data_IF_320632808740
#
_entry.id   IF_320632808740
#
_cell.length_a   1.000
_cell.length_b   1.000
_cell.length_c   1.000
_cell.angle_alpha   90.00
_cell.angle_beta   90.00
_cell.angle_gamma   90.00
#
_symmetry.space_group_name_H-M   'P 1'
#
loop_
_entity.id
_entity.type
_entity.pdbx_description
1 polymer ?
#
# COMPACT_ATOMS: atom_id res chain seq x y z
N UNK A 1 -15.27 -9.17 3.43
CA UNK A 1 -14.04 -10.57 3.68
C UNK A 1 -13.46 -10.68 2.08
N UNK A 2 -14.15 -11.49 1.52
CA UNK A 2 -13.57 -11.25 0.17
C UNK A 2 -12.82 -10.33 -0.80
N UNK A 3 -13.53 -8.82 0.04
CA UNK A 3 -13.12 -7.87 -0.62
C UNK A 3 -11.76 -7.28 -0.02
N UNK A 4 -11.37 -7.79 1.03
CA UNK A 4 -10.24 -7.61 2.01
C UNK A 4 -9.08 -8.35 1.27
N UNK A 5 -9.19 -9.58 1.33
CA UNK A 5 -8.11 -10.34 0.88
C UNK A 5 -8.05 -10.20 -0.51
N UNK A 6 -8.82 -10.01 -1.37
CA UNK A 6 -8.62 -9.49 -3.27
C UNK A 6 -7.41 -8.51 -3.15
N UNK A 7 -8.12 -7.24 -2.68
CA UNK A 7 -7.45 -6.05 -2.31
C UNK A 7 -5.85 -6.28 -1.74
N UNK A 8 -5.60 -6.75 -1.02
CA UNK A 8 -4.24 -7.30 -0.22
C UNK A 8 -3.76 -8.05 -1.10
N UNK A 9 -4.21 -9.23 -1.56
CA UNK A 9 -3.27 -9.78 -2.82
C UNK A 9 -2.73 -9.60 -4.07
N UNK A 10 -3.61 -8.89 -4.99
CA UNK A 10 -3.48 -7.25 -5.61
C UNK A 10 -2.52 -6.36 -5.43
N UNK A 11 -2.17 -5.81 -3.83
CA UNK A 11 -1.01 -5.18 -3.33
C UNK A 11 0.10 -5.95 -3.28
N UNK A 12 0.22 -6.71 -2.25
CA UNK A 12 1.20 -7.69 -2.53
C UNK A 12 1.99 -8.47 -3.94
N UNK A 13 0.89 -8.53 -4.57
CA UNK A 13 1.33 -8.88 -6.16
C UNK A 13 2.46 -7.74 -6.85
N UNK A 14 1.46 -6.49 -6.75
CA UNK A 14 2.45 -5.59 -7.38
C UNK A 14 3.53 -5.20 -6.69
N UNK A 15 3.02 -5.05 -5.55
CA UNK A 15 4.75 -4.70 -4.50
C UNK A 15 5.74 -5.53 -4.98
N UNK A 16 5.44 -7.21 -4.82
CA UNK A 16 6.36 -8.30 -5.59
C UNK A 16 7.14 -7.76 -6.87
N UNK A 17 6.18 -7.21 -7.68
CA UNK A 17 6.94 -7.10 -9.62
C UNK A 17 7.68 -6.16 -9.34
N UNK A 18 7.63 -4.92 -8.27
CA UNK A 18 8.11 -4.03 -8.02
C UNK A 18 9.50 -4.10 -7.67
N UNK A 19 9.55 -5.17 -6.40
CA UNK A 19 10.47 -5.36 -5.72
C UNK A 19 11.49 -5.88 -6.82
N UNK A 20 11.16 -6.86 -7.95
CA UNK A 20 11.45 -7.94 -8.42
C UNK A 20 12.18 -6.97 -9.43
N UNK A 21 11.54 -6.02 -10.15
CA UNK A 21 11.82 -4.89 -11.22
C UNK A 21 13.40 -4.05 -10.77
N UNK A 22 13.06 -3.69 -9.77
CA UNK A 22 13.97 -3.14 -9.00
C UNK A 22 15.59 -3.55 -9.10
N UNK A 23 15.67 -5.26 -8.45
CA UNK A 23 16.13 -5.63 -8.35
C UNK A 23 17.43 -6.47 -9.51
N UNK A 24 16.60 -6.83 -10.27
CA UNK A 24 16.62 -7.10 -12.08
C UNK A 24 17.22 -5.90 -13.10
N UNK A 25 16.83 -4.29 -12.82
CA UNK A 25 16.85 -2.98 -13.02
C UNK A 25 16.07 -3.29 -14.58
N UNK A 26 15.00 -3.83 -14.46
CA UNK A 26 14.13 -4.23 -15.90
C UNK A 26 13.50 -2.72 -16.13
N UNK A 27 13.51 -2.50 -17.43
CA UNK A 27 12.73 -1.49 -17.84
C UNK A 27 10.80 -1.72 -17.27
N UNK A 28 10.69 -0.70 -16.31
CA UNK A 28 8.77 -1.06 -15.94
C UNK A 28 8.24 -0.57 -17.46
N UNK A 29 7.10 -1.53 -17.92
CA UNK A 29 6.49 -1.63 -18.71
C UNK A 29 5.20 -0.39 -18.27
N UNK A 30 5.36 0.59 -18.40
CA UNK A 30 4.75 1.75 -18.09
C UNK A 30 3.77 2.32 -19.28
N UNK A 31 2.46 1.93 -19.88
CA UNK A 31 1.69 2.12 -20.59
C UNK A 31 1.17 3.00 -20.56
N UNK A 32 0.45 3.26 -19.31
CA UNK A 32 -0.41 4.34 -19.47
C UNK A 32 0.09 5.97 -18.99
N UNK A 33 1.37 5.61 -18.15
CA UNK A 33 1.95 7.43 -17.99
C UNK A 33 3.72 6.58 -18.45
N UNK A 34 4.31 7.65 -19.14
CA UNK A 34 5.57 8.13 -19.40
C UNK A 34 6.20 8.51 -18.05
N UNK A 35 7.43 7.61 -17.38
CA UNK A 35 8.25 8.27 -16.89
C UNK A 35 8.03 6.94 -15.23
N UNK A 36 7.48 5.77 -15.17
CA UNK A 36 7.93 5.54 -14.09
C UNK A 36 9.36 4.93 -13.68
N UNK A 37 10.30 4.88 -14.70
CA UNK A 37 11.43 4.67 -14.86
C UNK A 37 11.98 5.78 -13.86
N UNK A 38 12.01 6.85 -14.17
CA UNK A 38 12.46 8.34 -13.32
C UNK A 38 11.80 8.37 -11.79
N UNK A 39 10.45 8.08 -11.65
CA UNK A 39 10.03 7.54 -10.02
C UNK A 39 10.96 6.89 -9.56
N UNK A 40 11.38 5.62 -10.27
CA UNK A 40 11.91 4.09 -9.77
C UNK A 40 13.14 4.17 -9.22
N UNK A 41 13.74 4.94 -10.25
CA UNK A 41 15.10 5.67 -10.09
C UNK A 41 15.46 6.52 -9.13
N UNK A 42 14.30 7.61 -8.75
CA UNK A 42 14.46 8.46 -7.94
C UNK A 42 15.24 8.25 -6.86
N UNK A 43 15.91 8.98 -5.58
CA UNK A 43 16.00 8.46 -4.57
C UNK A 43 14.67 8.57 -3.64
N UNK A 44 13.61 8.93 -3.64
CA UNK A 44 12.39 8.69 -3.34
C UNK A 44 11.66 7.40 -3.25
N UNK A 45 12.19 6.41 -4.08
CA UNK A 45 11.94 5.25 -4.39
C UNK A 45 13.07 4.22 -3.21
N UNK A 46 13.85 4.50 -2.45
CA UNK A 46 15.07 4.30 -1.50
C UNK A 46 14.52 4.98 -0.26
N UNK A 47 13.88 4.53 0.27
CA UNK A 47 13.96 5.33 1.74
C UNK A 47 15.06 4.84 2.75
N UNK A 48 15.77 5.25 3.31
CA UNK A 48 16.64 5.06 4.00
C UNK A 48 17.33 3.55 3.81
N UNK A 49 17.47 3.39 2.93
CA UNK A 49 18.51 1.69 1.66
C UNK A 49 17.48 1.13 1.62
N UNK A 50 16.02 1.53 1.81
CA UNK A 50 14.94 0.58 1.85
C UNK A 50 13.81 0.31 0.33
N UNK A 51 13.80 -0.39 -0.27
CA UNK A 51 12.95 -0.01 -1.43
C UNK A 51 11.56 0.15 -0.69
N UNK A 52 11.41 1.14 -1.04
CA UNK A 52 9.76 2.08 -1.12
C UNK A 52 8.62 0.53 -1.02
N UNK A 53 9.00 -0.41 -2.25
CA UNK A 53 7.95 -1.76 -2.16
C UNK A 53 7.98 -2.43 -0.97
N UNK A 54 9.55 -2.73 -0.42
CA UNK A 54 9.18 -3.39 0.59
C UNK A 54 8.66 -2.92 2.21
N UNK A 55 8.67 -2.07 1.87
CA UNK A 55 7.60 -0.87 3.09
C UNK A 55 6.19 -1.56 2.40
N UNK A 56 5.88 -1.42 1.46
CA UNK A 56 4.72 -1.92 1.05
C UNK A 56 3.78 -3.11 1.02
N UNK A 57 5.15 -4.19 1.42
CA UNK A 57 4.70 -5.68 1.05
C UNK A 57 4.93 -5.74 2.85
N UNK A 58 5.54 -5.54 3.41
CA UNK A 58 4.98 -5.52 5.14
C UNK A 58 3.99 -4.61 5.73
N UNK A 59 3.66 -3.89 4.86
CA UNK A 59 2.56 -3.30 5.40
C UNK A 59 1.08 -3.95 4.97
N UNK A 60 1.09 -4.61 3.53
CA UNK A 60 0.03 -5.30 3.39
C UNK A 60 0.13 -6.93 3.91
N UNK A 61 1.30 -7.62 4.47
CA UNK A 61 1.25 -8.49 5.50
C UNK A 61 0.89 -7.98 6.87
N UNK A 62 1.16 -7.11 7.52
CA UNK A 62 0.59 -6.63 8.14
C UNK A 62 -0.65 -6.81 8.67
N UNK A 63 -1.25 -5.91 7.95
CA UNK A 63 -2.81 -5.94 7.50
C UNK A 63 -3.55 -7.27 7.35
N UNK A 64 -2.98 -7.88 6.84
CA UNK A 64 -3.34 -9.78 6.96
C UNK A 64 -3.21 -10.52 8.12
N UNK A 65 -1.85 -9.96 8.56
CA UNK A 65 -1.58 -10.64 10.07
C UNK A 65 -2.82 -10.12 11.16
N UNK A 66 -3.18 -8.48 11.28
CA UNK A 66 -3.93 -8.24 11.96
C UNK A 66 -5.33 -8.75 11.96
N UNK A 67 -6.11 -9.27 10.65
CA UNK A 67 -6.84 -9.98 10.67
C UNK A 67 -7.07 -11.23 11.06
N UNK A 68 -6.17 -11.97 10.55
CA UNK A 68 -6.09 -13.08 11.45
C UNK A 68 -6.44 -13.16 12.86
N UNK A 69 -5.46 -12.62 13.43
CA UNK A 69 -5.48 -12.11 15.44
C UNK A 69 -6.67 -11.66 15.72
N UNK A 70 -7.15 -10.92 14.81
CA UNK A 70 -8.77 -10.23 15.61
C UNK A 70 -9.86 -11.59 15.39
N UNK A 71 -9.74 -12.59 14.48
CA UNK A 71 -10.70 -13.53 14.04
C UNK A 71 -10.49 -14.38 15.55
N UNK A 72 -9.77 -14.73 16.07
CA UNK A 72 -8.81 -16.30 16.78
C UNK A 72 -9.35 -15.23 18.24
N UNK A 73 -8.83 -14.03 18.50
CA UNK A 73 -8.79 -13.39 19.70
C UNK A 73 -9.85 -12.47 19.92
N UNK A 74 -10.60 -11.66 19.37
CA UNK A 74 -10.83 -10.71 19.33
C UNK A 74 -10.52 -9.27 20.35
N UNK A 75 -9.38 -9.16 19.51
CA UNK A 75 -8.30 -8.64 20.33
C UNK A 75 -8.31 -6.91 19.66
N UNK A 76 -9.06 -5.89 20.84
CA UNK A 76 -9.40 -4.70 20.59
C UNK A 76 -7.92 -3.84 20.27
N UNK A 77 -6.78 -4.23 20.31
CA UNK A 77 -5.64 -3.58 19.64
C UNK A 77 -5.57 -4.07 18.26
N UNK A 78 -5.67 -4.97 17.89
CA UNK A 78 -5.70 -4.89 16.35
C UNK A 78 -6.73 -4.33 15.64
N UNK A 79 -7.43 -3.55 16.25
CA UNK A 79 -8.60 -2.90 15.60
C UNK A 79 -7.95 -1.31 15.56
N UNK A 80 -7.28 -1.35 16.54
CA UNK A 80 -6.34 0.15 16.51
C UNK A 80 -4.94 0.20 15.91
N UNK A 81 -4.61 -0.68 15.49
CA UNK A 81 -3.21 -1.42 14.73
C UNK A 81 -3.48 -1.40 13.61
N UNK A 82 -4.53 -1.75 13.31
CA UNK A 82 -5.70 -1.96 11.48
C UNK A 82 -5.96 0.05 11.62
N UNK A 83 -6.85 0.82 12.58
CA UNK A 83 -6.83 1.97 12.04
C UNK A 83 -5.48 2.99 12.01
N UNK A 84 -4.34 3.04 12.78
CA UNK A 84 -3.00 3.34 12.78
C UNK A 84 -2.48 3.15 11.18
N UNK A 85 -2.08 1.72 10.85
CA UNK A 85 -1.60 1.32 9.67
C UNK A 85 -2.81 2.01 8.34
N UNK A 86 -3.98 2.23 8.64
CA UNK A 86 -5.34 2.88 7.82
C UNK A 86 -4.60 4.39 7.15
N UNK A 87 -4.55 4.95 8.28
CA UNK A 87 -4.50 6.69 8.36
C UNK A 87 -2.66 6.21 8.05
N UNK A 88 -2.12 5.47 8.05
CA UNK A 88 -0.68 5.69 7.79
C UNK A 88 -0.81 5.46 6.04
N UNK A 89 -1.13 4.77 5.95
CA UNK A 89 -0.98 4.04 4.55
C UNK A 89 -1.61 5.88 3.50
N UNK A 90 -2.94 5.73 4.51
CA UNK A 90 -3.86 7.45 3.77
C UNK A 90 -2.25 8.56 3.31
N UNK A 91 -1.87 9.17 4.48
CA UNK A 91 -1.00 9.94 4.52
C UNK A 91 0.11 9.37 3.67
N UNK A 92 1.28 8.44 4.06
CA UNK A 92 1.79 7.78 2.79
C UNK A 92 1.30 8.17 1.48
N UNK A 93 0.38 8.10 1.24
CA UNK A 93 -0.11 8.24 -0.03
C UNK A 93 -0.44 9.24 -0.53
N UNK A 94 -0.56 10.08 0.22
CA UNK A 94 -0.69 11.99 -0.33
C UNK A 94 0.83 12.31 -0.20
N UNK A 95 1.50 11.90 0.68
CA UNK A 95 3.36 12.28 0.52
C UNK A 95 3.66 11.47 -0.98
N UNK A 96 3.11 10.49 -1.61
CA UNK A 96 3.57 9.72 -2.60
C UNK A 96 3.02 10.57 -3.79
N UNK A 97 1.83 11.23 -3.90
CA UNK A 97 1.06 11.81 -5.15
C UNK A 97 1.86 13.33 -4.79
N UNK A 98 2.24 13.94 -3.85
CA UNK A 98 2.82 15.07 -3.31
C UNK A 98 4.22 15.29 -3.86
N UNK A 99 5.08 14.25 -3.91
CA UNK A 99 6.26 13.60 -4.40
C UNK A 99 6.47 13.78 -5.94
N UNK A 100 5.28 13.09 -7.02
CA UNK A 100 5.50 12.64 -8.15
C UNK A 100 4.66 13.79 -8.72
N UNK A 101 4.06 14.92 -8.15
CA UNK A 101 3.77 16.43 -8.62
C UNK A 101 4.81 17.21 -8.38
N UNK A 102 5.22 17.25 -7.99
CA UNK A 102 5.92 18.48 -7.66
C UNK A 102 7.69 18.29 -7.88
N UNK A 103 8.13 17.35 -7.55
CA UNK A 103 9.43 17.07 -7.63
C UNK A 103 9.83 15.75 -9.05
N UNK A 104 9.32 15.14 -9.14
CA UNK A 104 9.54 14.13 -10.41
C UNK A 104 9.11 14.57 -11.83
N UNK A 105 7.76 15.22 -11.27
CA UNK A 105 7.27 15.66 -12.14
C UNK A 105 6.44 14.75 -13.71
N UNK A 106 6.62 13.38 -12.82
CA UNK A 106 6.24 12.32 -13.50
C UNK A 106 5.45 11.13 -12.89
N UNK A 107 4.78 10.73 -13.46
CA UNK A 107 3.59 9.76 -12.68
C UNK A 107 3.75 8.11 -12.92
N UNK A 108 3.61 7.43 -11.81
CA UNK A 108 4.26 6.06 -11.96
C UNK A 108 2.54 5.10 -11.72
N UNK A 109 2.26 4.70 -12.66
CA UNK A 109 1.00 3.72 -12.95
C UNK A 109 0.83 3.09 -11.63
N UNK A 110 2.42 1.98 -11.04
CA UNK A 110 2.24 1.09 -10.30
C UNK A 110 2.17 1.74 -8.98
N UNK A 111 2.83 2.96 -8.77
CA UNK A 111 2.68 3.89 -7.73
C UNK A 111 1.17 4.70 -7.38
N UNK A 112 0.35 4.19 -8.31
CA UNK A 112 -0.73 5.33 -8.69
C UNK A 112 -1.95 3.81 -8.06
N UNK A 113 -1.62 2.69 -8.53
CA UNK A 113 -2.07 1.38 -8.66
C UNK A 113 -2.23 1.29 -6.86
N UNK A 114 -0.90 1.28 -6.12
CA UNK A 114 -0.76 1.25 -5.13
C UNK A 114 -1.11 2.06 -3.74
N UNK A 115 -1.71 3.35 -4.16
CA UNK A 115 -2.40 4.15 -3.66
C UNK A 115 -3.34 4.12 -3.53
N UNK A 116 -4.12 3.69 -4.81
CA UNK A 116 -5.48 3.20 -4.79
C UNK A 116 -5.91 2.11 -3.91
N UNK A 117 -5.14 1.14 -3.70
CA UNK A 117 -5.28 -0.14 -2.98
C UNK A 117 -5.03 -0.63 -1.37
N UNK A 118 -4.16 0.57 -1.14
CA UNK A 118 -4.34 1.62 0.30
C UNK A 118 -5.21 2.18 0.13
N UNK A 119 -5.81 3.37 -0.19
CA UNK A 119 -6.58 3.97 -0.27
C UNK A 119 -8.47 3.09 0.03
N UNK A 120 -8.39 1.69 -0.38
CA UNK A 120 -9.70 1.16 -0.49
C UNK A 120 -9.35 0.39 0.12
N UNK A 121 -8.48 -0.53 0.93
CA UNK A 121 -8.09 -1.39 2.07
C UNK A 121 -8.42 -0.21 3.08
N UNK A 122 -7.89 1.68 3.10
CA UNK A 122 -8.67 1.93 4.61
C UNK A 122 -9.80 2.38 4.29
N UNK A 123 -10.64 2.31 3.36
CA UNK A 123 -11.75 2.28 3.61
C UNK A 123 -12.54 1.21 3.60
N UNK A 124 -12.34 -0.18 3.38
CA UNK A 124 -12.99 -1.46 3.80
C UNK A 124 -12.31 -1.23 5.24
N UNK A 125 -11.33 -0.76 5.97
CA UNK A 125 -10.77 -1.45 7.79
C UNK A 125 -12.31 -0.40 8.23
N UNK A 126 -12.30 1.03 8.02
CA UNK A 126 -13.21 1.43 8.35
C UNK A 126 -15.09 1.30 7.98
N UNK A 127 -15.20 0.41 6.88
CA UNK A 127 -16.60 -0.26 6.99
C UNK A 127 -16.79 -0.91 7.81
N UNK A 128 -15.24 -2.23 7.67
CA UNK A 128 -15.59 -2.89 8.83
C UNK A 128 -15.92 -2.42 10.47
N UNK A 129 -15.17 -1.46 10.54
CA UNK A 129 -15.21 -0.62 11.81
C UNK A 129 -16.55 -0.40 12.10
N UNK A 130 -16.82 0.24 11.66
CA UNK A 130 -18.56 0.61 11.56
C UNK A 130 -19.18 -0.47 11.65
N UNK A 131 -19.04 -1.58 10.97
CA UNK A 131 -20.23 -2.40 11.45
C UNK A 131 -19.96 -3.26 12.73
N UNK A 132 -18.62 -3.60 13.24
CA UNK A 132 -18.95 -3.54 14.97
C UNK A 132 -18.88 -3.01 15.38
N UNK A 133 -19.31 -1.58 15.46
CA UNK A 133 -19.52 -0.74 16.71
C UNK A 133 -21.00 -0.61 16.63
N UNK A 134 -21.67 -0.98 15.43
CA UNK A 134 -23.08 -1.37 15.61
C UNK A 134 -23.65 -2.51 16.07
N UNK A 135 -22.59 -3.71 16.09
CA UNK A 135 -23.32 -4.66 16.67
C UNK A 135 -22.76 -4.90 18.13
N UNK A 136 -22.61 -3.95 18.69
CA UNK A 136 -22.20 -3.79 20.55
C UNK A 136 -23.20 -2.86 21.21
#
# INVERSE_FOLDING_TARGET
MLAWSLVSLVGFLDATYLTIQHYTGGNVNCNLFSGCEKVLASPYAIIWGVPLALVGVAFYLLMLLLMVLHWEHGVRWALLLGILGSVGAWVFSLVMIYLQLMVIESLCQYCLLSALTATTLFILSLVWLRRQTVAE
#
